data_IF_159274639795
#
_entry.id   IF_159274639795
#
_cell.length_a   1.000
_cell.length_b   1.000
_cell.length_c   1.000
_cell.angle_alpha   90.00
_cell.angle_beta   90.00
_cell.angle_gamma   90.00
#
_symmetry.space_group_name_H-M   'P 1'
#
loop_
_entity.id
_entity.type
_entity.pdbx_description
1 polymer ?
#
# COMPACT_ATOMS: atom_id res chain seq x y z
N UNK A 1 48.20 -15.69 9.26
CA UNK A 1 47.21 -15.60 7.79
C UNK A 1 46.54 -16.10 7.75
N UNK A 2 45.55 -16.60 8.73
CA UNK A 2 44.15 -17.07 8.60
C UNK A 2 43.64 -15.68 8.68
N UNK A 3 43.83 -14.61 9.51
CA UNK A 3 42.56 -13.28 9.81
C UNK A 3 42.05 -12.78 8.28
N UNK A 4 43.08 -12.00 7.03
CA UNK A 4 43.08 -11.89 5.93
C UNK A 4 41.85 -12.69 4.98
N UNK A 5 42.12 -13.82 4.79
CA UNK A 5 40.91 -14.67 4.34
C UNK A 5 39.59 -14.90 4.95
N UNK A 6 39.16 -14.67 6.11
CA UNK A 6 38.07 -14.24 6.87
C UNK A 6 37.78 -12.78 6.75
N UNK A 7 38.45 -12.04 6.80
CA UNK A 7 37.67 -10.73 6.31
C UNK A 7 37.70 -10.98 4.66
N UNK A 8 38.10 -11.39 3.86
CA UNK A 8 37.77 -11.28 2.06
C UNK A 8 35.90 -11.82 2.05
N UNK A 9 36.34 -12.67 3.36
CA UNK A 9 34.52 -13.41 3.10
C UNK A 9 33.93 -12.75 3.45
N UNK A 10 33.90 -12.63 4.66
CA UNK A 10 32.71 -11.36 5.41
C UNK A 10 32.50 -10.27 4.27
N UNK A 11 33.30 -9.29 3.55
CA UNK A 11 33.15 -8.54 2.67
C UNK A 11 32.58 -8.82 1.67
N UNK A 12 32.94 -9.77 0.65
CA UNK A 12 32.49 -10.45 -0.30
C UNK A 12 31.12 -11.22 -0.18
N UNK A 13 30.20 -11.63 1.21
CA UNK A 13 28.48 -11.24 1.77
C UNK A 13 28.09 -10.46 1.69
N UNK A 14 28.94 -9.30 2.34
CA UNK A 14 28.03 -8.10 2.50
C UNK A 14 28.21 -7.24 1.33
N UNK A 15 29.18 -7.34 0.32
CA UNK A 15 28.62 -6.76 -1.28
C UNK A 15 27.83 -7.52 -1.91
N UNK A 16 27.18 -9.12 -1.62
CA UNK A 16 26.54 -9.81 -2.48
C UNK A 16 24.66 -9.62 -1.72
N UNK A 17 24.84 -9.20 -0.36
CA UNK A 17 24.15 -8.96 0.12
C UNK A 17 23.55 -7.14 -0.16
N UNK A 18 24.36 -6.61 -0.24
CA UNK A 18 23.80 -5.12 -1.14
C UNK A 18 23.66 -5.04 -2.46
N UNK A 19 23.86 -6.01 -3.46
CA UNK A 19 23.73 -5.98 -4.55
C UNK A 19 21.83 -6.68 -4.42
N UNK A 20 21.92 -7.62 -3.95
CA UNK A 20 20.37 -8.39 -3.63
C UNK A 20 19.72 -7.26 -3.26
N UNK A 21 19.78 -5.70 -2.32
CA UNK A 21 19.20 -5.58 -1.97
C UNK A 21 18.87 -3.61 -3.42
N UNK A 22 20.04 -3.98 -4.22
CA UNK A 22 19.74 -3.29 -5.02
C UNK A 22 19.26 -3.45 -6.34
N UNK A 23 19.23 -4.49 -6.47
CA UNK A 23 18.38 -5.35 -7.69
C UNK A 23 16.89 -5.35 -7.36
N UNK A 24 16.62 -5.71 -5.85
CA UNK A 24 15.39 -5.73 -5.08
C UNK A 24 14.15 -4.11 -5.31
N UNK A 25 15.39 -3.26 -5.23
CA UNK A 25 14.59 -2.25 -5.30
C UNK A 25 14.24 -1.61 -6.85
N UNK A 26 15.24 -2.26 -8.02
CA UNK A 26 15.20 -1.84 -9.16
C UNK A 26 13.65 -2.54 -9.81
N UNK A 27 13.77 -4.13 -9.50
CA UNK A 27 12.80 -4.73 -9.73
C UNK A 27 11.42 -4.41 -9.21
N UNK A 28 11.12 -3.26 -7.72
CA UNK A 28 9.97 -3.06 -7.12
C UNK A 28 9.82 -1.70 -7.95
N UNK A 29 10.98 -0.78 -8.17
CA UNK A 29 10.61 0.40 -8.76
C UNK A 29 10.05 0.20 -10.30
N UNK A 30 10.19 -0.97 -11.04
CA UNK A 30 10.28 -1.13 -12.54
C UNK A 30 8.53 -1.98 -11.99
N UNK A 31 8.29 -2.75 -11.47
CA UNK A 31 6.81 -3.14 -10.74
C UNK A 31 5.91 -2.62 -10.84
N UNK A 32 5.80 -1.26 -9.87
CA UNK A 32 5.47 -0.07 -9.38
C UNK A 32 5.05 0.77 -10.97
N UNK A 33 6.17 1.07 -11.40
CA UNK A 33 5.96 1.64 -12.58
C UNK A 33 4.77 1.17 -13.98
N UNK A 34 5.07 -0.40 -13.90
CA UNK A 34 4.01 -1.02 -15.00
C UNK A 34 2.68 -1.03 -14.40
N UNK A 35 2.88 -1.43 -12.92
CA UNK A 35 1.36 -1.30 -12.41
C UNK A 35 0.37 0.11 -12.89
N UNK A 36 1.02 1.20 -12.59
CA UNK A 36 0.75 2.38 -12.58
C UNK A 36 -0.04 2.33 -14.07
N UNK A 37 0.86 2.19 -14.82
CA UNK A 37 0.61 2.44 -16.63
C UNK A 37 -0.59 1.10 -17.67
N UNK A 38 -0.77 -0.47 -16.41
CA UNK A 38 -1.56 -1.34 -16.58
C UNK A 38 -3.12 -0.26 -16.35
N UNK A 39 -3.18 0.54 -15.21
CA UNK A 39 -4.14 1.12 -14.39
C UNK A 39 -4.88 2.45 -14.98
N UNK A 40 -3.87 2.85 -15.66
CA UNK A 40 -4.01 4.04 -17.02
C UNK A 40 -4.56 3.44 -18.17
N UNK A 41 -3.98 2.53 -19.05
CA UNK A 41 -4.20 1.72 -19.92
C UNK A 41 -6.04 1.25 -19.91
N UNK A 42 -6.27 0.65 -18.68
CA UNK A 42 -7.35 0.23 -17.95
C UNK A 42 -8.69 1.34 -18.38
N UNK A 43 -8.45 2.40 -17.70
CA UNK A 43 -8.88 3.69 -17.62
C UNK A 43 -9.32 3.85 -19.29
N UNK A 44 -7.90 4.16 -19.71
CA UNK A 44 -8.38 4.21 -21.17
C UNK A 44 -8.91 3.62 -22.30
N UNK A 45 -9.07 1.94 -21.76
CA UNK A 45 -9.79 1.52 -22.59
C UNK A 45 -11.21 1.64 -22.46
N UNK A 46 -11.68 2.02 -20.91
CA UNK A 46 -12.83 2.33 -20.55
C UNK A 46 -13.58 3.89 -21.30
N UNK A 47 -12.77 4.47 -21.83
CA UNK A 47 -12.46 5.81 -22.74
C UNK A 47 -13.46 5.81 -24.10
N UNK A 48 -14.33 4.55 -24.14
CA UNK A 48 -14.99 4.97 -25.23
C UNK A 48 -16.26 5.55 -25.18
N UNK A 49 -16.40 7.02 -25.26
CA UNK A 49 -17.62 7.77 -25.65
C UNK A 49 -17.58 8.34 -24.54
N UNK A 50 -17.19 9.97 -25.10
CA UNK A 50 -17.55 10.92 -23.61
C UNK A 50 -16.69 11.69 -22.72
N UNK A 51 -15.30 11.99 -22.71
CA UNK A 51 -15.41 12.63 -21.47
C UNK A 51 -14.79 14.07 -22.37
N UNK A 52 -15.92 15.23 -21.77
CA UNK A 52 -15.80 16.01 -21.37
C UNK A 52 -15.14 16.16 -19.91
N UNK A 53 -14.39 17.12 -19.73
CA UNK A 53 -13.99 16.64 -18.05
C UNK A 53 -14.82 16.63 -17.08
N UNK A 54 -14.63 15.32 -16.41
CA UNK A 54 -16.04 14.94 -15.59
C UNK A 54 -15.72 15.87 -14.29
N UNK A 55 -16.92 16.41 -13.99
CA UNK A 55 -16.81 17.10 -12.46
C UNK A 55 -16.28 16.61 -11.36
N UNK A 56 -15.47 17.03 -10.49
CA UNK A 56 -15.41 16.04 -8.99
C UNK A 56 -16.54 15.57 -8.30
N UNK A 57 -17.61 16.64 -8.72
CA UNK A 57 -18.94 16.45 -7.86
C UNK A 57 -19.25 15.25 -8.47
N UNK A 58 -19.29 14.60 -10.11
CA UNK A 58 -20.25 13.90 -10.40
C UNK A 58 -19.20 12.35 -10.07
N UNK A 59 -18.13 12.77 -9.88
CA UNK A 59 -17.12 11.38 -9.44
C UNK A 59 -17.41 11.56 -8.09
N UNK A 60 -17.71 12.20 -7.25
CA UNK A 60 -17.79 12.27 -5.74
C UNK A 60 -19.05 11.54 -5.40
N UNK A 61 -20.32 12.11 -6.62
CA UNK A 61 -21.58 11.50 -6.00
C UNK A 61 -21.28 10.10 -6.63
N UNK A 62 -21.07 9.47 -7.79
CA UNK A 62 -20.64 7.96 -8.03
C UNK A 62 -20.32 7.26 -6.66
N UNK A 63 -19.21 7.86 -6.47
CA UNK A 63 -18.63 7.16 -5.07
C UNK A 63 -19.62 7.19 -4.02
N UNK A 64 -20.23 8.09 -3.75
CA UNK A 64 -20.48 8.19 -2.53
C UNK A 64 -22.11 7.32 -2.49
N UNK A 65 -22.90 7.42 -3.66
CA UNK A 65 -24.22 6.72 -4.03
C UNK A 65 -23.93 5.58 -4.68
N UNK A 66 -23.33 5.07 -5.39
CA UNK A 66 -23.11 4.06 -6.15
C UNK A 66 -21.74 2.93 -5.81
N UNK A 67 -20.95 3.54 -5.31
CA UNK A 67 -19.64 3.11 -5.03
C UNK A 67 -18.78 2.69 -5.79
N UNK A 68 -18.72 3.53 -6.73
CA UNK A 68 -17.94 3.63 -8.08
C UNK A 68 -16.82 3.32 -7.86
N UNK A 69 -15.71 2.02 -8.18
CA UNK A 69 -14.45 1.88 -8.31
C UNK A 69 -13.59 2.88 -8.99
N UNK A 70 -13.81 2.87 -10.23
CA UNK A 70 -13.80 3.62 -11.39
C UNK A 70 -13.38 5.40 -11.05
N UNK A 71 -14.39 6.08 -10.35
CA UNK A 71 -14.83 7.35 -9.70
C UNK A 71 -14.06 7.55 -8.72
N UNK A 72 -13.71 6.26 -7.94
CA UNK A 72 -12.87 6.81 -6.74
C UNK A 72 -11.57 6.70 -7.18
N UNK A 73 -11.19 5.65 -7.93
CA UNK A 73 -9.27 5.73 -8.40
C UNK A 73 -9.12 6.72 -8.86
N UNK A 74 -10.17 7.51 -10.14
CA UNK A 74 -9.94 8.69 -10.70
C UNK A 74 -9.73 10.23 -9.45
N UNK A 75 -10.91 9.98 -8.32
CA UNK A 75 -10.47 10.60 -7.49
C UNK A 75 -9.33 10.68 -6.74
N UNK A 76 -8.72 9.84 -6.65
CA UNK A 76 -7.61 9.61 -5.45
C UNK A 76 -6.10 10.14 -6.48
N UNK A 77 -6.62 10.14 -7.83
CA UNK A 77 -4.85 10.34 -8.66
C UNK A 77 -5.06 11.79 -8.77
N UNK A 78 -6.51 12.22 -9.12
CA UNK A 78 -6.41 14.20 -9.35
C UNK A 78 -5.83 14.36 -7.99
N UNK A 79 -6.72 13.92 -6.67
CA UNK A 79 -6.15 14.81 -5.61
C UNK A 79 -4.71 14.28 -4.78
N UNK A 80 -4.24 13.53 -5.54
CA UNK A 80 -2.90 13.42 -5.35
C UNK A 80 -1.56 14.30 -5.95
N UNK A 81 -1.83 14.49 -7.12
CA UNK A 81 -1.02 15.77 -7.70
C UNK A 81 -1.35 16.91 -7.27
N UNK A 82 -2.75 17.58 -6.62
CA UNK A 82 -2.95 18.53 -5.87
C UNK A 82 -2.49 18.44 -4.38
N UNK A 83 -1.99 17.81 -3.77
CA UNK A 83 -1.18 17.91 -2.48
C UNK A 83 -2.25 17.85 -1.26
N UNK A 84 -3.62 17.82 -1.34
CA UNK A 84 -4.21 17.89 -0.13
C UNK A 84 -5.07 16.38 0.11
N UNK A 85 -3.99 16.04 1.37
CA UNK A 85 -4.57 14.85 1.61
C UNK A 85 -6.18 14.62 2.72
N UNK A 86 -6.55 15.50 2.20
CA UNK A 86 -8.03 15.25 4.01
C UNK A 86 -9.38 14.89 3.18
N UNK A 87 -9.99 15.22 2.13
CA UNK A 87 -10.84 14.97 1.23
C UNK A 87 -10.80 13.27 1.11
N UNK A 88 -9.60 12.67 0.64
CA UNK A 88 -9.73 11.40 0.35
C UNK A 88 -9.80 10.11 1.46
N UNK A 89 -9.84 10.48 2.65
CA UNK A 89 -9.99 9.64 3.77
C UNK A 89 -11.76 9.52 3.44
N UNK A 90 -12.13 10.64 3.32
CA UNK A 90 -13.70 10.34 3.49
C UNK A 90 -14.30 9.24 2.85
N UNK A 91 -13.62 9.61 1.21
CA UNK A 91 -14.33 8.34 0.37
C UNK A 91 -13.51 6.84 0.90
N UNK A 92 -12.44 6.96 1.36
CA UNK A 92 -11.70 5.54 1.76
C UNK A 92 -12.28 4.75 2.75
N UNK A 93 -12.84 5.72 3.53
CA UNK A 93 -14.15 4.91 4.87
C UNK A 93 -15.33 4.42 4.03
N UNK A 94 -15.94 5.57 3.54
CA UNK A 94 -17.02 5.02 3.07
C UNK A 94 -17.22 3.87 1.49
N UNK A 95 -15.78 3.58 0.95
CA UNK A 95 -15.58 2.84 0.07
C UNK A 95 -15.38 1.31 0.56
N UNK A 96 -14.30 1.29 1.84
CA UNK A 96 -14.74 0.41 3.07
C UNK A 96 -15.51 -0.23 3.68
N UNK A 97 -16.01 0.66 3.98
CA UNK A 97 -17.09 0.25 5.36
C UNK A 97 -18.45 -0.26 4.44
N UNK A 98 -19.10 0.46 3.72
CA UNK A 98 -20.19 0.55 2.96
C UNK A 98 -20.10 -0.38 1.54
N UNK A 99 -19.40 -0.44 1.29
CA UNK A 99 -19.32 -1.19 -0.28
C UNK A 99 -18.34 -2.11 -0.44
N UNK A 100 -17.39 -2.55 0.64
CA UNK A 100 -16.46 -3.88 1.24
C UNK A 100 -15.48 -3.47 -0.02
N UNK A 101 -14.58 -2.42 -0.28
CA UNK A 101 -13.72 -2.29 -1.25
C UNK A 101 -12.36 -2.69 -0.45
N UNK A 102 -12.17 -3.47 -1.50
CA UNK A 102 -10.83 -4.44 -0.82
C UNK A 102 -9.20 -2.65 -0.54
N UNK A 103 -9.39 -2.42 -1.58
CA UNK A 103 -8.33 -1.43 -1.79
C UNK A 103 -8.51 -0.09 -1.11
N UNK A 104 -9.59 0.31 -0.63
CA UNK A 104 -10.04 1.45 0.53
C UNK A 104 -9.63 0.97 1.63
N UNK A 105 -9.91 -0.17 2.26
CA UNK A 105 -9.35 -0.40 3.72
C UNK A 105 -7.71 -0.75 4.00
N UNK A 106 -6.57 -0.45 3.32
CA UNK A 106 -5.21 -0.51 3.02
C UNK A 106 -5.35 1.41 2.93
N UNK A 107 -5.88 1.95 1.75
CA UNK A 107 -5.68 3.39 2.22
C UNK A 107 -6.27 4.08 3.70
N UNK A 108 -7.18 3.37 4.27
CA UNK A 108 -7.58 3.94 5.47
C UNK A 108 -6.73 3.97 6.57
N UNK A 109 -6.20 2.64 6.70
CA UNK A 109 -4.65 2.33 7.41
C UNK A 109 -3.56 3.15 7.00
N UNK A 110 -3.21 3.21 6.07
CA UNK A 110 -2.10 4.02 5.61
C UNK A 110 -2.35 5.54 5.90
N UNK A 111 -3.46 5.91 5.53
CA UNK A 111 -3.57 7.79 5.81
C UNK A 111 -3.54 7.93 7.69
N UNK A 112 -3.88 6.87 8.19
CA UNK A 112 -4.36 6.79 9.82
C UNK A 112 -2.50 7.00 9.97
N UNK A 113 -1.72 6.25 9.67
CA UNK A 113 0.08 5.66 10.20
C UNK A 113 0.47 6.74 9.31
N UNK A 114 0.31 7.65 7.94
CA UNK A 114 1.10 8.07 6.94
C UNK A 114 1.85 8.83 7.62
N UNK A 115 0.91 9.99 8.46
CA UNK A 115 1.61 11.22 9.61
C UNK A 115 2.60 10.76 10.57
N UNK A 116 2.43 9.86 11.22
CA UNK A 116 3.13 9.45 12.33
C UNK A 116 4.49 8.35 11.86
N UNK A 117 4.63 7.86 10.74
CA UNK A 117 5.44 7.18 9.90
C UNK A 117 6.30 7.82 9.18
N UNK A 118 5.49 8.92 8.58
CA UNK A 118 6.93 10.09 7.48
C UNK A 118 7.14 11.30 8.44
N UNK A 119 6.15 11.79 8.90
CA UNK A 119 6.43 13.05 9.92
C UNK A 119 6.71 12.78 11.65
N UNK A 120 7.71 12.68 11.84
CA UNK A 120 8.25 12.68 13.14
C UNK A 120 7.88 13.92 13.91
N UNK A 121 7.24 14.51 14.03
CA UNK A 121 7.05 16.16 14.45
C UNK A 121 5.70 15.84 15.19
N UNK A 122 4.86 14.90 15.11
CA UNK A 122 3.81 14.46 15.90
C UNK A 122 4.01 13.59 16.88
N UNK A 123 4.76 12.98 17.65
CA UNK A 123 5.19 11.91 18.27
C UNK A 123 4.71 10.47 18.02
N UNK A 124 4.69 9.65 19.06
CA UNK A 124 3.73 8.47 18.86
C UNK A 124 2.34 8.26 18.86
N UNK A 125 1.59 7.67 17.62
CA UNK A 125 0.27 7.54 17.55
C UNK A 125 -0.42 6.91 18.64
N UNK A 126 -1.43 7.51 19.03
CA UNK A 126 -1.88 6.56 20.66
C UNK A 126 -2.72 5.27 20.32
N UNK A 127 -2.66 4.94 21.11
CA UNK A 127 -3.34 3.21 21.29
C UNK A 127 -4.97 3.02 20.63
N UNK A 128 -5.78 4.00 20.30
CA UNK A 128 -7.26 3.69 20.09
C UNK A 128 -6.63 4.24 18.78
N UNK A 129 -6.18 4.90 17.97
CA UNK A 129 -5.77 5.82 16.79
C UNK A 129 -5.29 3.99 15.99
N UNK A 130 -3.71 3.65 16.57
CA UNK A 130 -3.90 2.50 16.22
C UNK A 130 -4.33 1.15 16.27
N UNK A 131 -5.16 1.08 17.05
CA UNK A 131 -5.88 -0.22 17.38
C UNK A 131 -7.12 0.46 16.26
N UNK A 132 -7.21 1.40 15.70
CA UNK A 132 -8.24 1.54 14.61
C UNK A 132 -7.57 0.94 13.17
N UNK A 133 -6.39 1.82 12.69
CA UNK A 133 -5.45 1.65 11.71
C UNK A 133 -5.20 0.30 11.37
N UNK A 134 -4.91 -0.76 12.82
CA UNK A 134 -4.77 -2.12 12.35
C UNK A 134 -6.18 -3.03 11.98
N UNK A 135 -6.98 -2.80 12.55
CA UNK A 135 -8.56 -2.80 12.45
C UNK A 135 -8.74 -3.12 10.91
N UNK A 136 -8.19 -1.76 10.34
CA UNK A 136 -8.79 -1.65 8.93
C UNK A 136 -7.75 -2.41 7.80
N UNK A 137 -6.31 -2.27 8.20
CA UNK A 137 -5.28 -3.55 7.60
C UNK A 137 -5.56 -4.69 7.61
N UNK A 138 -6.12 -5.66 9.01
CA UNK A 138 -6.65 -6.91 9.26
C UNK A 138 -7.90 -7.40 8.38
N UNK A 139 -9.15 -6.15 7.95
CA UNK A 139 -9.94 -6.32 7.03
C UNK A 139 -9.35 -6.46 5.80
N UNK A 140 -8.43 -5.72 5.06
CA UNK A 140 -8.07 -4.98 3.79
C UNK A 140 -6.79 -6.97 3.77
N UNK A 141 -6.49 -7.51 4.96
CA UNK A 141 -6.00 -9.48 4.84
C UNK A 141 -7.32 -9.71 4.76
N UNK A 142 -8.07 -9.87 5.30
CA UNK A 142 -9.42 -10.99 5.30
C UNK A 142 -9.59 -10.42 3.69
N UNK A 143 -9.53 -9.73 2.73
CA UNK A 143 -9.90 -9.85 1.43
C UNK A 143 -9.16 -9.64 0.36
N UNK A 144 -7.39 -10.50 0.74
CA UNK A 144 -6.65 -10.72 -0.01
C UNK A 144 -6.26 -9.43 -0.73
N UNK A 145 -6.35 -8.39 -0.35
CA UNK A 145 -5.91 -6.71 -0.54
C UNK A 145 -4.36 -7.20 -0.78
N UNK A 146 -3.38 -6.77 -1.83
CA UNK A 146 -2.13 -7.21 -1.58
C UNK A 146 -1.62 -6.54 -1.13
N UNK A 147 -1.69 -4.74 -1.17
CA UNK A 147 -0.87 -3.97 -0.06
C UNK A 147 -1.00 -4.25 1.33
N UNK A 148 -2.27 -4.28 1.94
CA UNK A 148 -2.55 -4.60 3.19
C UNK A 148 -1.90 -5.90 3.84
N UNK A 149 -1.51 -7.20 2.82
CA UNK A 149 -1.12 -8.17 3.17
C UNK A 149 0.39 -8.34 3.61
N UNK A 150 1.33 -6.95 2.68
CA UNK A 150 2.69 -6.97 2.46
C UNK A 150 2.89 -6.05 3.52
N UNK A 151 2.34 -4.87 3.42
CA UNK A 151 2.10 -4.47 4.85
C UNK A 151 1.68 -5.14 6.88
N UNK A 152 1.37 -5.68 6.64
CA UNK A 152 1.21 -6.72 7.75
C UNK A 152 2.38 -7.91 8.05
N UNK A 153 3.23 -8.35 6.96
CA UNK A 153 4.71 -8.83 6.63
C UNK A 153 4.98 -8.22 7.52
N UNK A 154 5.37 -6.84 6.96
CA UNK A 154 6.04 -5.90 7.24
C UNK A 154 6.37 -5.54 8.70
N UNK A 155 5.29 -5.26 9.12
CA UNK A 155 4.88 -4.61 10.78
C UNK A 155 5.54 -6.24 11.57
N UNK A 156 5.16 -7.05 11.01
CA UNK A 156 5.50 -8.79 11.86
C UNK A 156 7.19 -9.12 11.92
N UNK A 157 8.00 -8.50 10.46
CA UNK A 157 9.13 -8.90 10.27
C UNK A 157 9.52 -7.35 11.43
N UNK A 158 9.33 -6.41 11.58
CA UNK A 158 10.49 -5.72 12.10
C UNK A 158 9.85 -5.48 13.47
N UNK A 159 8.78 -5.41 14.17
CA UNK A 159 7.73 -5.68 14.96
C UNK A 159 7.25 -4.13 15.34
N UNK A 160 7.07 -3.31 14.28
CA UNK A 160 6.35 -2.02 14.55
C UNK A 160 5.13 -2.04 15.03
N UNK A 161 4.38 -1.31 15.71
CA UNK A 161 3.07 -1.47 16.18
C UNK A 161 2.52 -2.60 17.14
N UNK A 162 3.52 -3.87 16.38
CA UNK A 162 2.50 -5.37 16.39
C UNK A 162 4.30 -5.88 17.23
N UNK A 163 3.92 -7.20 17.92
CA UNK A 163 5.07 -8.22 18.02
C UNK A 163 5.55 -8.71 17.52
N UNK A 164 7.09 -8.43 17.30
CA UNK A 164 7.61 -9.08 16.15
C UNK A 164 7.49 -10.83 16.02
N UNK A 165 7.00 -10.95 14.72
CA UNK A 165 6.91 -12.75 14.73
C UNK A 165 7.40 -12.62 13.16
N UNK A 166 8.56 -13.57 12.98
CA UNK A 166 8.86 -13.69 11.66
C UNK A 166 8.32 -14.84 10.75
N UNK A 167 7.79 -15.53 12.04
CA UNK A 167 7.19 -16.72 11.11
C UNK A 167 5.72 -16.22 10.47
N UNK A 168 4.90 -15.58 11.22
CA UNK A 168 3.74 -15.12 10.55
C UNK A 168 4.19 -14.17 9.63
N UNK A 169 5.32 -13.21 9.65
CA UNK A 169 5.77 -12.28 8.40
C UNK A 169 5.99 -13.65 7.14
N UNK A 170 7.03 -14.28 7.46
CA UNK A 170 6.74 -15.54 6.44
C UNK A 170 5.80 -16.00 5.92
N UNK A 171 4.70 -16.19 6.85
CA UNK A 171 3.32 -16.44 5.77
C UNK A 171 2.70 -15.66 5.11
N UNK A 172 2.22 -14.57 5.50
CA UNK A 172 1.97 -13.18 4.95
C UNK A 172 2.59 -12.94 3.42
N UNK A 173 3.88 -13.44 2.95
CA UNK A 173 5.03 -12.93 2.66
C UNK A 173 4.29 -14.29 0.92
N UNK A 174 4.21 -15.63 1.94
CA UNK A 174 4.17 -16.40 0.64
C UNK A 174 2.31 -16.52 0.28
N UNK A 175 1.52 -16.00 1.54
CA UNK A 175 0.07 -15.56 1.02
C UNK A 175 -0.12 -14.60 -0.29
N UNK A 176 0.81 -13.36 0.17
CA UNK A 176 0.83 -12.66 -1.33
C UNK A 176 0.92 -13.06 -2.35
N UNK A 177 2.80 -13.96 -2.51
CA UNK A 177 3.03 -14.82 -3.71
C UNK A 177 1.71 -15.32 -4.14
N UNK A 178 1.16 -15.93 -3.66
CA UNK A 178 -0.29 -17.11 -3.90
C UNK A 178 -1.39 -16.37 -5.06
N UNK A 179 -1.96 -15.00 -4.32
CA UNK A 179 -2.40 -14.30 -4.54
C UNK A 179 -1.99 -13.32 -5.97
N UNK A 180 -0.50 -13.04 -6.18
CA UNK A 180 0.15 -13.04 -7.29
C UNK A 180 0.27 -13.86 -8.27
N UNK A 181 -0.03 -15.14 -8.36
CA UNK A 181 0.00 -16.19 -8.93
C UNK A 181 -1.51 -16.93 -9.88
N UNK A 182 -2.37 -16.09 -8.99
CA UNK A 182 -3.77 -16.72 -9.63
C UNK A 182 -4.51 -15.35 -10.99
#
# INVERSE_FOLDING_TARGET
MKNIFLNNHYFRKSMLMIIILIVGFITGYKYSKYKTLILIKKLESTKTGNQVNESDDELQKRVLVKGDTIAYEKLHIKHFEDKYSGETLLYDIIMANKYGYKEAYFRVYHSLISNYKYKQLYGKIDDKSLKLALQYLYKGVELDNLNSINALSDLYREGVYIKRDSVKSIYYDKKANRIMSE
#
